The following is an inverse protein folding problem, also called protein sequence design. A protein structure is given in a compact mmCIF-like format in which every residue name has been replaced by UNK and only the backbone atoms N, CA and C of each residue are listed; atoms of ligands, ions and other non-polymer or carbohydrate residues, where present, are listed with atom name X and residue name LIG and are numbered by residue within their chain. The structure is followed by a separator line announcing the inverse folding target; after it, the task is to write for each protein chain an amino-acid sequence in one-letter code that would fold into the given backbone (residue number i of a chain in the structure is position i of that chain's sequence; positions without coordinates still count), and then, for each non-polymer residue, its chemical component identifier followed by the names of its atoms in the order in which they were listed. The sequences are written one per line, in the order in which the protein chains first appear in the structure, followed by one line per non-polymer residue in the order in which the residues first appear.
data_IF_570628630507
#
_entry.id   IF_570628630507
#
_cell.length_a   1.000
_cell.length_b   1.000
_cell.length_c   1.000
_cell.angle_alpha   90.00
_cell.angle_beta   90.00
_cell.angle_gamma   90.00
#
_symmetry.space_group_name_H-M   'P 1'
#
loop_
_entity.id
_entity.type
_entity.pdbx_description
1 polymer ?
#
# COMPACT_ATOMS: atom_id res chain seq x y z
N UNK A 1 17.29 18.39 -5.70
CA UNK A 1 17.66 17.10 -5.35
C UNK A 1 16.52 17.39 -4.35
N UNK A 2 16.58 15.44 -4.48
CA UNK A 2 15.68 14.97 -3.72
C UNK A 2 16.30 14.61 -2.60
N UNK A 3 15.70 14.83 -1.16
CA UNK A 3 16.55 14.88 0.11
C UNK A 3 17.30 13.65 0.52
N UNK A 4 18.01 13.52 0.61
CA UNK A 4 19.13 12.79 0.98
C UNK A 4 18.65 11.30 1.79
N UNK A 5 17.71 11.53 3.06
CA UNK A 5 17.13 11.13 4.16
C UNK A 5 15.68 10.28 3.60
N UNK A 6 15.32 10.67 2.47
CA UNK A 6 14.17 9.66 1.96
C UNK A 6 14.22 8.39 1.17
N UNK A 7 15.57 7.75 0.89
CA UNK A 7 16.43 6.76 0.02
C UNK A 7 16.92 5.71 1.36
N UNK A 8 17.01 6.32 2.94
CA UNK A 8 17.02 5.77 4.03
C UNK A 8 15.67 5.22 4.70
N UNK A 9 14.79 6.52 4.66
CA UNK A 9 13.35 6.32 5.38
C UNK A 9 12.76 4.92 4.48
N UNK A 10 12.75 5.07 3.56
CA UNK A 10 11.76 3.94 2.87
C UNK A 10 11.83 2.18 2.92
N UNK A 11 13.00 1.88 3.23
CA UNK A 11 13.20 0.24 3.71
C UNK A 11 13.70 -0.16 4.82
N UNK A 12 14.00 0.64 5.63
CA UNK A 12 13.79 0.72 7.36
C UNK A 12 12.62 0.08 7.79
N UNK A 13 12.52 -0.61 8.99
CA UNK A 13 11.44 -1.17 9.36
C UNK A 13 11.32 0.16 10.96
N UNK A 14 10.38 0.60 11.09
CA UNK A 14 10.01 1.73 12.06
C UNK A 14 8.56 1.80 12.79
N UNK A 15 8.27 2.52 13.65
CA UNK A 15 7.12 2.39 15.03
C UNK A 15 6.47 3.53 14.57
N UNK A 16 5.68 3.23 14.22
CA UNK A 16 4.28 4.43 14.20
C UNK A 16 3.67 4.42 15.27
N UNK A 17 3.97 5.58 16.32
CA UNK A 17 3.70 5.68 17.26
C UNK A 17 2.11 6.31 17.60
N UNK A 18 1.22 6.90 16.00
CA UNK A 18 0.11 7.57 15.89
C UNK A 18 -1.01 6.57 16.23
N UNK A 19 -1.91 7.08 16.42
CA UNK A 19 -3.41 6.01 16.90
C UNK A 19 -3.25 5.27 15.88
N UNK A 20 -4.08 3.88 16.61
CA UNK A 20 -4.80 2.75 15.20
C UNK A 20 -5.80 3.36 14.06
N UNK A 21 -6.25 4.16 14.19
CA UNK A 21 -6.93 5.41 13.51
C UNK A 21 -5.80 5.90 12.27
N UNK A 22 -5.26 6.64 12.43
CA UNK A 22 -4.35 7.08 11.74
C UNK A 22 -3.21 6.40 11.06
N UNK A 23 -3.19 5.19 11.85
CA UNK A 23 -2.33 4.16 11.10
C UNK A 23 -2.77 3.58 10.16
N UNK A 24 -3.92 3.38 10.10
CA UNK A 24 -5.09 2.54 9.31
C UNK A 24 -5.34 3.72 7.58
N UNK A 25 -5.47 4.55 8.08
CA UNK A 25 -5.25 6.27 6.98
C UNK A 25 -3.99 5.64 6.27
N UNK A 26 -3.25 4.86 6.41
CA UNK A 26 -1.93 5.08 6.09
C UNK A 26 -0.91 5.53 6.80
N UNK A 27 0.53 4.84 6.64
CA UNK A 27 1.95 4.68 7.49
C UNK A 27 2.81 4.91 6.19
N UNK A 28 4.05 4.89 6.70
CA UNK A 28 5.37 4.75 6.26
C UNK A 28 5.62 3.22 5.59
N UNK A 29 6.05 2.38 4.61
CA UNK A 29 6.14 1.31 4.13
C UNK A 29 7.07 0.32 5.20
N UNK A 30 7.05 -0.51 6.02
CA UNK A 30 7.72 -1.95 6.76
C UNK A 30 7.68 -0.94 8.29
N UNK A 31 6.17 0.00 8.70
CA UNK A 31 6.43 0.43 9.87
C UNK A 31 5.47 -0.97 10.75
N UNK A 32 5.30 -0.65 11.67
CA UNK A 32 4.42 -1.22 12.59
C UNK A 32 3.47 -0.42 13.42
N UNK A 33 2.87 -0.76 14.14
CA UNK A 33 1.70 0.45 15.27
C UNK A 33 1.77 -0.55 16.35
N UNK A 34 2.98 0.80 17.00
CA UNK A 34 2.66 0.64 18.57
C UNK A 34 2.06 2.24 19.36
N UNK A 35 0.84 2.27 19.32
CA UNK A 35 0.73 3.68 19.74
C UNK A 35 0.85 4.19 20.85
N UNK A 36 1.52 5.42 21.14
CA UNK A 36 1.93 6.26 22.46
C UNK A 36 0.30 6.60 22.45
N UNK A 37 -0.51 6.76 22.15
CA UNK A 37 -1.58 6.76 22.24
C UNK A 37 -2.92 6.38 21.93
N UNK A 38 -4.07 5.74 22.35
CA UNK A 38 -5.14 4.54 21.72
C UNK A 38 -5.98 5.18 20.85
N UNK A 39 -7.24 5.41 20.11
CA UNK A 39 -8.27 6.35 19.59
C UNK A 39 -8.61 7.05 20.37
N UNK A 40 -9.13 6.25 21.38
CA UNK A 40 -10.08 7.02 22.18
C UNK A 40 -8.56 7.91 23.58
N UNK A 41 -7.93 7.74 23.70
CA UNK A 41 -6.68 8.53 24.47
C UNK A 41 -6.30 9.91 23.87
N UNK A 42 -5.92 9.31 22.07
CA UNK A 42 -5.50 10.49 21.38
C UNK A 42 -7.25 11.57 21.15
N UNK A 43 -8.26 10.76 20.96
CA UNK A 43 -9.79 12.04 20.86
C UNK A 43 -9.64 12.69 21.91
N UNK A 44 -9.51 11.77 23.67
CA UNK A 44 -9.65 12.65 24.58
C UNK A 44 -8.45 13.90 24.48
N UNK A 45 -7.02 13.78 25.02
CA UNK A 45 -5.97 14.70 24.69
C UNK A 45 -6.13 15.93 23.49
N UNK A 46 -6.40 15.50 22.53
CA UNK A 46 -6.92 16.36 20.92
C UNK A 46 -8.34 17.18 21.56
N UNK A 47 -8.78 16.73 22.12
CA UNK A 47 -9.78 17.61 22.88
C UNK A 47 -9.42 18.25 23.84
N UNK A 48 -8.38 18.04 24.50
CA UNK A 48 -8.21 18.83 25.76
C UNK A 48 -7.36 19.89 25.50
N UNK A 49 -6.40 19.15 24.64
CA UNK A 49 -5.23 20.53 23.68
C UNK A 49 -5.94 21.58 23.18
N UNK A 50 -7.02 21.30 22.16
CA UNK A 50 -7.58 22.79 21.70
C UNK A 50 -8.41 23.51 22.82
N UNK A 51 -9.18 22.76 23.93
CA UNK A 51 -9.59 23.36 25.04
C UNK A 51 -8.94 24.31 25.76
N UNK A 52 -8.07 23.64 26.13
CA UNK A 52 -6.98 23.88 27.70
C UNK A 52 -5.63 24.40 27.22
N UNK A 53 -5.34 24.18 26.07
CA UNK A 53 -3.69 24.17 25.20
C UNK A 53 -2.78 23.00 26.08
N UNK A 54 -1.77 23.18 26.10
CA UNK A 54 -0.67 22.20 25.72
C UNK A 54 -0.51 21.77 26.53
N UNK A 55 -0.19 22.01 28.08
CA UNK A 55 -0.17 21.92 29.26
C UNK A 55 -0.86 20.93 29.99
N UNK A 56 -2.19 21.28 29.87
CA UNK A 56 -3.21 20.77 30.63
C UNK A 56 -3.76 18.78 29.61
N UNK A 57 -3.18 19.57 28.28
CA UNK A 57 -3.11 17.45 27.38
C UNK A 57 -1.87 17.05 28.12
N UNK A 58 -0.80 17.28 28.30
CA UNK A 58 0.02 16.94 29.03
C UNK A 58 -0.07 16.02 30.19
N UNK A 59 -0.70 16.80 31.06
CA UNK A 59 -0.92 16.52 32.53
C UNK A 59 -2.23 15.71 32.49
N UNK A 60 -3.24 15.86 31.41
CA UNK A 60 -4.10 14.40 31.11
C UNK A 60 -3.59 13.26 30.81
N UNK A 61 -2.28 13.73 29.83
CA UNK A 61 -1.92 12.38 29.14
C UNK A 61 -1.21 11.58 30.04
N UNK A 62 -0.73 12.19 31.33
CA UNK A 62 0.21 10.91 32.52
C UNK A 62 -0.77 11.00 33.33
N UNK A 63 -2.07 11.84 33.53
CA UNK A 63 -2.93 11.19 34.06
C UNK A 63 -3.75 9.85 33.88
N UNK A 64 -4.10 9.93 32.43
CA UNK A 64 -5.15 8.59 31.70
C UNK A 64 -3.89 7.25 31.15
N UNK A 65 -2.96 7.72 31.46
CA UNK A 65 -2.17 6.43 31.06
C UNK A 65 -1.46 6.28 32.12
N UNK A 66 -2.03 4.76 32.79
CA UNK A 66 -1.13 4.18 33.83
C UNK A 66 0.06 3.70 33.60
N UNK A 67 0.76 3.54 35.04
CA UNK A 67 2.22 3.13 35.30
C UNK A 67 2.25 2.16 34.49
N UNK A 68 1.62 1.39 34.29
CA UNK A 68 1.47 -0.38 33.62
C UNK A 68 1.71 0.03 32.33
N UNK A 69 0.18 0.34 31.60
CA UNK A 69 0.52 0.97 30.07
C UNK A 69 1.21 1.41 29.53
N UNK A 70 2.02 2.52 30.09
CA UNK A 70 3.37 2.60 29.65
C UNK A 70 4.27 2.40 29.58
N UNK A 71 4.63 1.08 31.41
CA UNK A 71 5.63 -0.17 30.77
C UNK A 71 5.16 -0.96 30.00
N UNK A 72 4.40 -1.57 29.84
CA UNK A 72 3.64 -2.24 28.17
C UNK A 72 4.03 -1.86 27.00
N UNK A 73 4.00 -0.33 26.92
CA UNK A 73 4.54 0.51 25.47
C UNK A 73 5.88 0.27 25.57
N UNK A 74 6.50 0.60 26.47
CA UNK A 74 8.05 0.65 26.45
C UNK A 74 8.67 -0.33 26.23
N UNK A 75 8.14 -1.85 26.82
CA UNK A 75 8.44 -2.96 26.39
C UNK A 75 8.12 -3.25 25.32
N UNK A 76 6.85 -2.63 24.46
CA UNK A 76 6.93 -3.61 23.39
C UNK A 76 7.60 -2.17 22.39
N UNK A 77 8.00 -1.18 22.38
CA UNK A 77 8.53 -0.77 21.54
C UNK A 77 10.26 -0.92 21.48
N UNK A 78 10.28 -1.32 22.99
CA UNK A 78 12.37 -1.54 22.82
C UNK A 78 12.20 -3.10 22.32
N UNK A 79 11.51 -3.98 22.45
CA UNK A 79 11.38 -5.42 22.01
C UNK A 79 11.20 -5.28 20.43
N UNK A 80 10.42 -4.26 19.66
CA UNK A 80 10.47 -4.29 18.17
C UNK A 80 12.50 -3.32 17.67
N UNK A 81 12.71 -2.87 18.38
CA UNK A 81 13.82 -2.13 18.55
C UNK A 81 15.01 -2.91 18.58
N UNK A 82 15.16 -4.10 19.31
CA UNK A 82 16.17 -4.46 19.38
C UNK A 82 16.08 -5.64 18.52
N UNK A 83 14.90 -6.38 18.18
CA UNK A 83 14.59 -7.66 16.81
C UNK A 83 15.03 -6.63 15.28
N UNK A 84 15.60 -5.43 15.33
CA UNK A 84 15.52 -4.66 13.58
C UNK A 84 16.34 -3.90 13.82
N UNK A 85 17.40 -3.95 12.95
CA UNK A 85 18.80 -3.03 12.59
C UNK A 85 18.21 -1.51 11.94
N UNK A 86 18.49 -0.46 12.35
CA UNK A 86 18.37 0.76 12.27
C UNK A 86 16.43 1.41 12.14
N UNK A 87 15.67 0.52 13.23
CA UNK A 87 14.67 0.90 13.60
C UNK A 87 14.71 2.88 14.09
N UNK A 88 13.83 3.08 13.38
CA UNK A 88 13.29 4.41 13.97
C UNK A 88 12.07 4.69 14.16
N UNK A 89 11.70 6.04 14.95
CA UNK A 89 10.18 6.00 15.68
C UNK A 89 9.34 7.78 14.94
N UNK A 90 8.00 7.52 14.53
CA UNK A 90 7.27 8.58 14.23
C UNK A 90 5.99 8.97 15.26
N UNK A 91 5.78 10.08 14.88
CA UNK A 91 4.56 10.47 14.83
C UNK A 91 3.67 11.31 13.72
N UNK A 92 2.54 12.24 13.54
CA UNK A 92 2.32 12.49 12.58
C UNK A 92 3.20 13.94 12.09
N UNK A 93 3.49 14.65 13.31
CA UNK A 93 4.68 15.70 12.57
C UNK A 93 6.39 15.51 13.30
N UNK A 94 6.49 14.89 13.79
CA UNK A 94 8.11 14.51 14.71
C UNK A 94 7.65 15.32 15.94
N UNK A 95 6.62 15.71 16.41
CA UNK A 95 6.23 16.71 17.60
C UNK A 95 6.69 15.70 18.96
N UNK A 96 5.57 16.06 20.05
CA UNK A 96 5.76 15.67 21.33
C UNK A 96 4.94 14.41 21.68
N UNK A 97 4.83 13.88 20.50
CA UNK A 97 4.37 12.12 20.76
C UNK A 97 5.35 11.26 20.36
N UNK A 98 6.14 11.83 19.28
CA UNK A 98 7.45 11.33 19.25
C UNK A 98 8.54 11.46 20.36
N UNK A 99 8.88 13.14 20.68
CA UNK A 99 9.55 12.96 21.60
C UNK A 99 9.33 11.73 23.13
N UNK A 100 8.17 11.98 23.23
CA UNK A 100 8.28 11.11 24.95
C UNK A 100 8.24 9.78 24.52
N UNK A 101 7.82 9.61 23.34
CA UNK A 101 8.08 8.07 23.60
C UNK A 101 9.99 7.79 23.12
N UNK A 102 10.59 8.55 22.47
CA UNK A 102 11.72 8.98 22.47
C UNK A 102 12.34 8.70 24.20
N UNK A 103 12.15 9.74 24.73
CA UNK A 103 12.61 9.68 26.17
C UNK A 103 12.69 8.95 26.82
N UNK A 104 11.46 8.21 26.69
CA UNK A 104 11.21 7.23 27.65
C UNK A 104 11.58 5.58 27.23
N UNK A 105 12.11 5.61 26.18
CA UNK A 105 13.06 4.51 25.73
C UNK A 105 14.46 4.49 25.85
N UNK A 106 14.96 5.83 25.87
CA UNK A 106 16.23 6.37 26.38
C UNK A 106 16.62 6.44 27.83
N UNK A 107 15.75 6.42 28.29
CA UNK A 107 15.86 5.99 30.22
C UNK A 107 15.43 5.30 30.01
N UNK A 108 15.19 3.88 29.89
CA UNK A 108 15.94 2.87 29.65
C UNK A 108 16.82 2.02 28.93
N UNK A 109 17.87 3.06 28.55
CA UNK A 109 19.21 3.27 28.07
C UNK A 109 19.40 2.40 26.58
N UNK A 110 18.33 2.49 26.12
CA UNK A 110 17.74 1.89 24.47
C UNK A 110 18.20 3.06 23.52
N UNK A 111 19.15 2.98 22.54
CA UNK A 111 19.12 3.96 21.33
C UNK A 111 18.14 3.92 20.36
N UNK A 112 17.39 4.56 19.85
CA UNK A 112 16.58 5.09 19.10
C UNK A 112 16.51 6.32 17.83
N UNK A 113 16.69 6.33 16.74
CA UNK A 113 16.51 7.25 15.79
C UNK A 113 14.91 8.33 15.53
N UNK A 114 14.69 9.30 15.31
CA UNK A 114 13.24 9.83 15.74
C UNK A 114 13.48 10.46 14.44
N UNK A 115 12.07 10.52 13.06
CA UNK A 115 11.74 10.75 12.11
C UNK A 115 11.28 12.23 12.43
N UNK A 116 12.48 13.25 12.21
CA UNK A 116 12.45 14.75 12.22
C UNK A 116 10.65 14.97 11.48
N UNK A 117 10.22 15.68 11.73
CA UNK A 117 8.68 16.84 11.54
C UNK A 117 7.59 15.08 10.40
N UNK A 118 8.02 13.95 10.95
CA UNK A 118 7.31 12.72 11.05
C UNK A 118 6.31 12.36 9.71
N UNK A 119 5.63 11.47 10.01
CA UNK A 119 4.66 11.60 8.85
C UNK A 119 4.32 12.55 7.99
N UNK A 120 4.03 13.67 8.48
CA UNK A 120 3.38 14.37 7.34
C UNK A 120 4.20 14.86 6.27
N UNK A 121 5.63 15.46 7.01
CA UNK A 121 7.02 15.40 6.05
C UNK A 121 7.03 14.54 4.65
N UNK A 122 7.05 13.23 5.60
CA UNK A 122 7.39 12.21 4.39
C UNK A 122 5.90 12.05 3.64
N UNK A 123 4.91 12.10 3.85
CA UNK A 123 3.77 12.16 2.42
C UNK A 123 3.85 13.67 1.86
N UNK A 124 4.39 14.87 1.96
CA UNK A 124 4.66 15.93 1.82
C UNK A 124 5.91 15.52 0.63
N UNK A 125 6.80 14.49 0.59
CA UNK A 125 7.82 14.34 -0.22
C UNK A 125 7.42 13.15 -0.79
N UNK A 126 6.69 12.71 -0.97
CA UNK A 126 6.07 11.30 -1.58
C UNK A 126 5.03 11.97 -2.83
N UNK A 127 4.42 13.05 -2.61
CA UNK A 127 3.69 13.75 -3.32
C UNK A 127 4.75 14.50 -4.25
N UNK A 128 5.89 15.37 -3.53
CA UNK A 128 6.35 16.24 -4.27
C UNK A 128 7.28 15.46 -4.88
N UNK A 129 7.63 13.99 -4.77
CA UNK A 129 8.11 13.51 -6.08
C UNK A 129 7.65 12.82 -7.55
N UNK A 130 6.21 12.83 -7.01
CA UNK A 130 5.34 12.44 -8.21
C UNK A 130 4.67 13.95 -9.12
N UNK A 131 5.03 14.91 -8.70
CA UNK A 131 4.38 16.40 -8.86
C UNK A 131 5.36 16.52 -10.58
N UNK A 132 6.07 16.11 -10.92
CA UNK A 132 6.53 16.12 -12.12
C UNK A 132 6.86 14.76 -12.89
N UNK A 133 6.89 14.43 -14.45
CA UNK A 133 7.50 13.92 -15.47
C UNK A 133 8.99 13.19 -15.13
N UNK A 134 9.58 14.83 -14.82
CA UNK A 134 11.20 14.92 -14.75
C UNK A 134 12.00 14.28 -13.33
N UNK A 135 11.47 14.02 -12.39
CA UNK A 135 11.45 13.38 -11.55
C UNK A 135 11.56 11.85 -11.49
N UNK A 136 11.21 11.38 -12.89
CA UNK A 136 11.36 9.67 -12.89
C UNK A 136 12.54 9.64 -13.32
N UNK A 137 12.99 8.60 -13.55
CA UNK A 137 14.44 8.10 -14.51
C UNK A 137 14.01 8.32 -15.73
N UNK A 138 14.60 8.33 -17.18
CA UNK A 138 14.26 8.82 -18.31
C UNK A 138 13.49 7.73 -19.34
N UNK A 139 13.88 6.67 -18.76
CA UNK A 139 13.98 5.12 -19.38
C UNK A 139 12.42 4.26 -18.89
N UNK A 140 11.28 3.89 -19.00
CA UNK A 140 10.33 2.97 -18.72
C UNK A 140 10.01 2.40 -19.95
N UNK A 141 9.89 1.21 -19.81
CA UNK A 141 9.11 -0.14 -20.59
C UNK A 141 7.94 -0.39 -20.16
N UNK A 142 6.80 -0.21 -20.76
CA UNK A 142 5.04 -0.34 -20.22
C UNK A 142 4.79 -2.13 -21.12
N UNK A 143 4.69 -3.12 -20.54
CA UNK A 143 4.26 -4.26 -21.07
C UNK A 143 2.61 -4.38 -21.13
N UNK A 144 2.58 -4.04 -21.89
CA UNK A 144 1.09 -4.59 -22.33
C UNK A 144 0.95 -6.14 -22.95
N UNK A 145 -0.88 -6.39 -23.30
CA UNK A 145 -1.02 -7.50 -24.09
C UNK A 145 -2.93 -7.79 -23.03
N UNK A 146 -3.08 -8.53 -23.67
CA UNK A 146 -4.50 -9.67 -23.55
C UNK A 146 -4.16 -9.75 -21.92
N UNK A 147 -5.55 -9.31 -21.38
CA UNK A 147 -5.43 -11.01 -20.26
C UNK A 147 -5.25 -12.27 -20.48
N UNK A 148 -4.80 -13.15 -19.63
CA UNK A 148 -4.25 -14.30 -19.34
C UNK A 148 -2.58 -14.86 -20.42
N UNK A 149 -2.00 -13.33 -20.94
CA UNK A 149 -0.93 -13.48 -21.56
C UNK A 149 0.46 -13.74 -21.02
N UNK A 150 0.26 -14.17 -19.88
CA UNK A 150 1.43 -14.26 -18.64
C UNK A 150 2.34 -12.80 -18.47
N UNK A 151 1.68 -11.71 -18.40
CA UNK A 151 2.24 -10.66 -18.16
C UNK A 151 3.00 -10.54 -16.35
N UNK A 152 1.94 -10.91 -15.40
CA UNK A 152 2.52 -11.09 -14.27
C UNK A 152 3.58 -11.99 -13.97
N UNK A 153 3.62 -12.55 -14.68
CA UNK A 153 5.12 -13.95 -14.29
C UNK A 153 5.95 -13.13 -14.90
N UNK A 154 5.92 -12.59 -16.06
CA UNK A 154 7.57 -11.81 -16.81
C UNK A 154 7.53 -10.60 -15.80
N UNK A 155 7.09 -9.96 -15.17
CA UNK A 155 6.97 -8.61 -14.12
C UNK A 155 6.89 -9.67 -12.99
N UNK A 156 7.29 -10.74 -12.55
CA UNK A 156 7.25 -11.02 -11.19
C UNK A 156 8.98 -11.86 -11.54
N UNK A 157 9.49 -12.09 -12.32
CA UNK A 157 10.60 -12.42 -12.64
C UNK A 157 11.69 -11.66 -13.05
N UNK A 158 11.22 -10.49 -13.35
CA UNK A 158 12.16 -9.43 -13.54
C UNK A 158 12.95 -8.64 -12.53
N UNK A 159 13.70 -8.43 -11.98
CA UNK A 159 14.30 -7.71 -11.19
C UNK A 159 13.75 -5.90 -11.27
N UNK A 160 14.01 -5.35 -12.39
CA UNK A 160 13.68 -4.13 -12.51
C UNK A 160 12.56 -3.61 -13.12
N UNK A 161 11.14 -4.45 -12.30
CA UNK A 161 10.01 -4.21 -12.15
C UNK A 161 9.48 -3.50 -11.26
N UNK A 162 7.95 -3.29 -11.76
CA UNK A 162 7.24 -2.56 -10.79
C UNK A 162 6.08 -3.20 -10.84
N UNK A 163 5.79 -4.05 -10.55
CA UNK A 163 3.81 -4.98 -9.73
C UNK A 163 3.18 -3.77 -9.03
N UNK A 164 2.34 -2.96 -10.25
CA UNK A 164 1.41 -2.21 -9.74
C UNK A 164 0.13 -2.95 -9.47
N UNK A 165 -0.42 -4.12 -10.01
CA UNK A 165 -1.39 -4.99 -9.60
C UNK A 165 -0.78 -5.76 -8.25
N UNK A 166 0.03 -6.04 -7.45
CA UNK A 166 0.41 -6.76 -6.55
C UNK A 166 0.35 -5.06 -5.53
N UNK A 167 1.14 -4.51 -5.70
CA UNK A 167 1.06 -3.54 -4.88
C UNK A 167 -0.38 -2.49 -4.58
N UNK A 168 -0.93 -2.37 -5.16
CA UNK A 168 -2.25 -2.41 -5.71
C UNK A 168 -3.41 -3.59 -4.90
N UNK A 169 -2.83 -4.80 -4.41
CA UNK A 169 -3.82 -5.62 -4.32
C UNK A 169 -4.74 -6.39 -5.00
N UNK A 170 -4.22 -6.09 -6.56
CA UNK A 170 -5.95 -6.21 -7.54
C UNK A 170 -5.17 -6.68 -8.92
N UNK A 171 -6.25 -7.19 -9.75
CA UNK A 171 -5.50 -7.94 -11.03
C UNK A 171 -6.17 -6.70 -12.45
N UNK A 172 -6.14 -5.64 -12.28
CA UNK A 172 -6.20 -4.68 -13.26
C UNK A 172 -7.33 -4.27 -13.81
N UNK A 173 -8.35 -5.41 -13.92
CA UNK A 173 -9.81 -6.20 -14.50
C UNK A 173 -10.88 -5.84 -13.80
N UNK A 174 -11.75 -5.82 -14.45
CA UNK A 174 -13.68 -6.24 -14.14
C UNK A 174 -13.80 -6.94 -13.07
N UNK A 175 -12.52 -8.04 -13.11
CA UNK A 175 -12.96 -9.64 -12.81
C UNK A 175 -11.71 -9.34 -11.49
N UNK A 176 -10.79 -8.67 -11.47
CA UNK A 176 -9.62 -8.64 -10.35
C UNK A 176 -9.67 -7.93 -9.23
N UNK A 177 -10.75 -8.08 -8.19
CA UNK A 177 -10.73 -8.13 -7.03
C UNK A 177 -9.67 -8.85 -6.62
N UNK A 178 -8.39 -8.90 -5.58
CA UNK A 178 -7.58 -9.89 -5.34
C UNK A 178 -7.97 -9.92 -4.22
N UNK A 179 -8.09 -11.44 -3.31
CA UNK A 179 -8.44 -11.83 -2.37
C UNK A 179 -8.65 -11.02 -0.91
N UNK A 180 -7.58 -10.00 -0.84
CA UNK A 180 -7.02 -9.00 0.01
C UNK A 180 -7.96 -7.95 0.01
N UNK A 181 -7.82 -6.64 1.25
CA UNK A 181 -7.93 -5.47 1.27
C UNK A 181 -6.93 -4.70 0.01
N UNK A 182 -7.83 -3.63 -0.67
CA UNK A 182 -6.71 -2.65 -1.54
C UNK A 182 -6.09 -1.86 0.13
N UNK A 183 -4.82 -0.90 -0.51
CA UNK A 183 -4.36 -0.46 0.72
C UNK A 183 -4.34 1.00 0.57
N UNK A 184 -4.62 1.49 1.83
CA UNK A 184 -5.17 3.00 1.64
C UNK A 184 -4.46 3.77 0.10
N UNK A 185 -4.98 5.00 -0.14
CA UNK A 185 -3.83 5.97 -1.22
C UNK A 185 -2.81 6.34 -0.88
N UNK A 186 -2.68 6.78 0.37
CA UNK A 186 -1.08 6.90 0.63
C UNK A 186 -0.59 5.95 0.61
N UNK A 187 -0.66 4.68 1.27
CA UNK A 187 -0.31 3.16 1.00
C UNK A 187 -0.03 3.16 -0.03
N UNK A 188 -0.73 3.37 -1.08
CA UNK A 188 -0.34 2.78 -2.58
C UNK A 188 0.98 3.68 -2.92
N UNK A 189 0.47 4.46 -3.08
CA UNK A 189 1.39 5.70 -3.29
C UNK A 189 2.85 5.92 -2.77
N UNK A 190 2.78 5.48 -1.47
CA UNK A 190 4.36 5.03 -0.79
C UNK A 190 4.67 3.74 -1.16
N UNK A 191 4.30 2.72 -1.56
CA UNK A 191 4.70 1.73 -1.90
C UNK A 191 4.80 1.72 -3.45
N UNK A 192 4.65 2.06 -3.72
CA UNK A 192 4.91 2.58 -5.55
C UNK A 192 5.87 3.56 -5.55
N UNK A 193 6.07 4.32 -4.61
CA UNK A 193 7.21 5.19 -4.50
C UNK A 193 8.55 4.64 -4.04
N UNK A 194 8.67 3.32 -2.68
CA UNK A 194 9.55 2.28 -2.72
C UNK A 194 9.71 1.86 -3.80
N UNK A 195 9.04 1.20 -3.99
CA UNK A 195 9.62 0.67 -5.25
C UNK A 195 9.75 1.02 -6.10
N UNK A 196 9.72 2.35 -6.73
CA UNK A 196 10.82 3.41 -7.36
C UNK A 196 12.15 4.11 -7.26
N UNK A 197 12.37 4.10 -6.59
CA UNK A 197 13.51 4.51 -5.78
C UNK A 197 14.46 3.59 -5.37
N UNK A 198 13.78 2.12 -4.60
CA UNK A 198 14.57 1.10 -5.22
C UNK A 198 15.43 0.67 -6.72
N UNK A 199 15.26 0.76 -7.43
CA UNK A 199 15.12 0.70 -8.80
C UNK A 199 15.69 2.07 -9.95
N UNK A 200 15.45 3.11 -9.70
CA UNK A 200 16.08 4.12 -10.31
C UNK A 200 16.79 4.63 -10.91
N UNK A 201 18.11 3.55 -10.42
CA UNK A 201 19.41 3.42 -11.05
C UNK A 201 19.30 2.55 -12.13
N UNK A 202 18.44 1.81 -11.89
CA UNK A 202 18.65 0.76 -13.46
C UNK A 202 18.18 1.22 -14.79
N UNK A 203 18.88 0.78 -15.51
CA UNK A 203 19.13 1.04 -17.58
C UNK A 203 17.89 1.16 -18.08
N UNK A 204 16.34 0.52 -17.25
CA UNK A 204 15.10 0.45 -17.28
C UNK A 204 14.06 0.01 -16.39
N UNK A 205 12.93 0.70 -16.15
CA UNK A 205 11.81 -0.43 -15.48
C UNK A 205 10.90 -0.74 -16.29
N UNK A 206 10.66 -1.77 -16.11
CA UNK A 206 9.55 -2.56 -16.57
C UNK A 206 8.06 -2.53 -15.72
N UNK A 207 6.96 -1.97 -16.05
CA UNK A 207 5.90 -1.96 -15.75
C UNK A 207 5.07 -2.29 -16.63
N UNK A 208 4.01 -2.91 -15.50
CA UNK A 208 2.45 -3.00 -16.40
C UNK A 208 1.30 -1.79 -16.85
N UNK A 209 0.89 -2.57 -18.55
CA UNK A 209 0.35 -1.57 -19.11
C UNK A 209 -1.19 -1.39 -18.00
N UNK A 210 -0.94 -0.76 -17.03
CA UNK A 210 -2.57 0.04 -16.12
C UNK A 210 -2.95 1.10 -16.41
N UNK A 211 -4.24 1.37 -16.07
CA UNK A 211 -5.11 2.69 -16.38
C UNK A 211 -4.62 3.33 -15.16
N UNK A 212 -5.10 5.11 -15.26
CA UNK A 212 -4.98 5.86 -13.92
C UNK A 212 -5.43 5.03 -12.81
N UNK A 213 -6.30 4.39 -12.68
CA UNK A 213 -6.49 3.31 -11.50
C UNK A 213 -6.72 2.05 -11.69
N UNK A 214 -6.24 1.48 -10.20
CA UNK A 214 -6.33 0.08 -10.36
C UNK A 214 -6.75 -0.83 -8.78
N UNK A 215 -8.09 -0.87 -9.73
CA UNK A 215 -9.07 -0.99 -8.62
C UNK A 215 -9.98 0.79 -8.09
N UNK A 216 -9.72 0.97 -6.92
CA UNK A 216 -9.85 2.17 -6.05
C UNK A 216 -8.27 2.83 -6.49
N UNK A 217 -7.29 2.04 -6.09
CA UNK A 217 -6.08 2.82 -5.94
C UNK A 217 -5.86 3.61 -7.24
N UNK A 218 -5.47 4.89 -6.93
CA UNK A 218 -4.79 6.09 -8.03
C UNK A 218 -3.55 6.02 -8.39
N UNK A 219 -2.80 5.69 -9.94
CA UNK A 219 -1.52 6.32 -9.53
C UNK A 219 -1.16 7.68 -9.59
N UNK A 220 0.34 7.63 -8.65
CA UNK A 220 0.51 8.85 -7.91
C UNK A 220 1.03 10.04 -9.18
N UNK A 221 0.34 11.50 -8.61
CA UNK A 221 0.90 12.29 -9.16
C UNK A 221 0.85 12.37 -10.81
N UNK A 222 1.76 11.92 -11.73
CA UNK A 222 2.83 12.16 -13.06
C UNK A 222 2.80 10.45 -13.16
N UNK A 223 2.79 9.92 -12.59
CA UNK A 223 2.99 8.76 -13.06
C UNK A 223 2.30 7.91 -14.94
N UNK A 224 1.06 8.45 -14.83
CA UNK A 224 0.11 7.92 -15.54
C UNK A 224 0.75 8.56 -16.91
N UNK A 225 1.10 9.59 -16.58
CA UNK A 225 1.49 10.47 -17.73
C UNK A 225 2.44 10.23 -18.34
N UNK A 226 3.55 9.56 -17.49
CA UNK A 226 5.28 8.76 -17.53
C UNK A 226 4.86 7.84 -18.49
N UNK A 227 3.97 6.90 -18.02
CA UNK A 227 3.54 5.70 -18.92
C UNK A 227 3.28 5.98 -20.21
N UNK A 228 2.05 6.77 -20.40
CA UNK A 228 1.89 7.01 -21.55
C UNK A 228 2.28 7.41 -23.03
N UNK A 229 3.78 8.29 -22.44
CA UNK A 229 4.67 8.75 -23.33
C UNK A 229 6.13 7.43 -23.09
N UNK A 230 6.08 6.37 -22.40
CA UNK A 230 6.51 5.56 -22.64
C UNK A 230 7.25 4.25 -23.77
N UNK A 231 8.35 4.24 -24.19
CA UNK A 231 8.63 2.56 -24.67
C UNK A 231 7.14 1.32 -24.54
N UNK A 232 6.46 0.53 -25.42
CA UNK A 232 5.64 -0.43 -25.13
C UNK A 232 5.82 -1.56 -25.70
N UNK A 233 6.14 -2.45 -24.95
CA UNK A 233 6.26 -4.08 -25.17
C UNK A 233 4.85 -4.65 -25.83
N UNK A 234 4.32 -5.37 -26.48
CA UNK A 234 3.05 -6.16 -26.46
C UNK A 234 3.48 -7.72 -26.38
N UNK A 235 2.65 -8.12 -25.29
CA UNK A 235 2.99 -9.49 -25.17
C UNK A 235 2.28 -10.44 -26.10
N UNK A 236 2.22 -11.25 -26.70
CA UNK A 236 1.64 -11.82 -27.16
C UNK A 236 1.41 -12.87 -27.13
N UNK A 237 -0.09 -13.79 -27.45
CA UNK A 237 0.24 -15.62 -26.38
C UNK A 237 -0.97 -15.69 -27.65
N UNK A 238 -1.27 -17.26 -28.11
CA UNK A 238 -2.76 -17.59 -28.32
C UNK A 238 -3.63 -18.13 -27.64
N UNK A 239 -5.26 -18.16 -27.65
CA UNK A 239 -6.44 -18.06 -27.22
C UNK A 239 -5.95 -19.25 -26.12
N UNK A 240 -5.63 -20.59 -26.46
CA UNK A 240 -5.51 -21.48 -25.65
C UNK A 240 -4.69 -21.39 -24.64
N UNK A 241 -3.45 -20.94 -24.42
CA UNK A 241 -2.47 -20.43 -23.37
C UNK A 241 -3.33 -19.25 -22.73
N UNK A 242 -3.85 -18.33 -23.24
CA UNK A 242 -4.33 -17.47 -22.46
C UNK A 242 -5.74 -17.94 -21.83
N UNK A 243 -6.70 -19.00 -21.65
CA UNK A 243 -7.46 -19.57 -21.86
C UNK A 243 -7.33 -20.42 -20.31
N UNK A 244 -6.24 -21.18 -20.50
CA UNK A 244 -5.74 -21.35 -19.74
C UNK A 244 -4.92 -20.81 -18.45
N UNK A 245 -4.33 -19.80 -18.67
CA UNK A 245 -3.70 -18.95 -17.35
C UNK A 245 -5.23 -17.87 -16.92
N UNK A 246 -5.89 -17.74 -17.69
CA UNK A 246 -7.08 -17.40 -17.08
C UNK A 246 -7.87 -18.29 -16.19
N UNK A 247 -8.54 -19.70 -16.44
CA UNK A 247 -8.56 -20.29 -15.53
C UNK A 247 -7.48 -20.59 -14.06
N UNK A 248 -6.75 -20.64 -14.51
CA UNK A 248 -5.51 -21.08 -13.41
C UNK A 248 -5.27 -19.50 -11.97
N UNK A 249 -5.56 -18.44 -13.16
CA UNK A 249 -5.25 -17.02 -12.30
C UNK A 249 -7.26 -17.01 -11.17
N UNK A 250 -7.72 -17.01 -12.15
CA UNK A 250 -9.37 -17.00 -11.49
C UNK A 250 -10.08 -17.85 -10.77
N UNK A 251 -9.66 -19.21 -11.45
CA UNK A 251 -10.53 -20.21 -10.92
C UNK A 251 -9.77 -21.03 -10.09
N UNK A 252 -8.48 -21.89 -10.59
CA UNK A 252 -8.28 -22.72 -9.54
C UNK A 252 -7.11 -22.30 -8.71
N UNK A 253 -6.56 -20.95 -8.85
CA UNK A 253 -5.76 -20.61 -7.60
C UNK A 253 -6.87 -20.34 -6.62
N UNK A 254 -7.65 -19.10 -6.98
CA UNK A 254 -8.94 -18.92 -5.86
C UNK A 254 -9.63 -19.78 -5.13
N UNK A 255 -9.89 -20.85 -6.27
CA UNK A 255 -10.25 -22.38 -5.29
C UNK A 255 -9.95 -23.09 -4.33
N UNK A 256 -8.14 -22.99 -4.34
CA UNK A 256 -7.47 -23.58 -3.24
C UNK A 256 -7.24 -23.16 -1.94
N UNK A 257 -7.48 -21.57 -2.67
CA UNK A 257 -8.03 -20.81 -1.45
C UNK A 257 -8.94 -20.70 -0.35
N UNK A 258 -9.07 -20.29 1.07
CA UNK A 258 -10.13 -20.39 1.97
C UNK A 258 -11.73 -19.93 0.90
N UNK A 259 -11.66 -19.57 -0.35
CA UNK A 259 -13.20 -19.27 -0.76
C UNK A 259 -13.65 -20.08 -0.97
N UNK A 260 -14.84 -20.67 -0.71
CA UNK A 260 -15.78 -21.38 -1.54
C UNK A 260 -16.40 -21.07 -2.56
N UNK A 261 -16.54 -22.11 -3.41
CA UNK A 261 -16.35 -21.71 -4.87
C UNK A 261 -17.87 -20.98 -5.27
N UNK A 262 -18.93 -21.51 -4.57
CA UNK A 262 -20.22 -20.41 -4.92
C UNK A 262 -19.89 -18.78 -4.51
N UNK A 263 -18.44 -18.98 -3.33
CA UNK A 263 -18.55 -17.34 -3.25
C UNK A 263 -18.00 -16.98 -4.05
N UNK A 264 -17.16 -17.37 -5.04
CA UNK A 264 -16.06 -17.14 -6.39
C UNK A 264 -17.11 -16.93 -7.31
N UNK A 265 -18.24 -18.04 -7.48
CA UNK A 265 -19.29 -17.74 -8.38
C UNK A 265 -20.25 -16.11 -8.48
N UNK A 266 -20.49 -16.49 -7.16
CA UNK A 266 -21.24 -15.39 -6.80
C UNK A 266 -20.68 -13.67 -6.90
N UNK A 267 -19.08 -13.77 -6.71
CA UNK A 267 -18.08 -12.66 -7.16
C UNK A 267 -18.10 -12.35 -8.77
N UNK A 268 -18.07 -13.35 -9.59
CA UNK A 268 -18.04 -13.22 -11.18
C UNK A 268 -19.53 -12.69 -11.62
N UNK A 269 -20.46 -13.14 -11.05
CA UNK A 269 -21.74 -12.96 -11.48
C UNK A 269 -22.02 -11.44 -11.09
N UNK A 270 -21.55 -10.77 -9.73
CA UNK A 270 -21.20 -9.52 -9.66
C UNK A 270 -20.69 -8.48 -10.30
N UNK A 271 -19.12 -9.01 -10.41
CA UNK A 271 -18.51 -8.11 -11.63
C UNK A 271 -18.79 -8.31 -13.16
N UNK A 272 -19.56 -9.52 -13.73
CA UNK A 272 -20.20 -9.42 -15.00
C UNK A 272 -21.51 -8.45 -14.86
N UNK A 273 -22.16 -8.28 -13.89
CA UNK A 273 -23.14 -7.29 -13.60
C UNK A 273 -22.71 -5.78 -13.62
N UNK A 274 -21.95 -5.15 -13.06
CA UNK A 274 -20.71 -4.03 -13.25
C UNK A 274 -20.58 -3.55 -14.55
N UNK A 275 -20.60 -4.67 -15.94
CA UNK A 275 -20.14 -4.32 -17.13
C UNK A 275 -21.40 -4.78 -17.93
N UNK A 276 -22.20 -4.76 -17.39
CA UNK A 276 -23.49 -5.16 -18.03
C UNK A 276 -24.02 -4.11 -19.45
N UNK A 277 -23.48 -2.71 -18.70
CA UNK A 277 -24.40 -1.83 -20.11
C UNK A 277 -23.29 -1.44 -21.37
N UNK A 278 -21.58 -1.94 -21.29
CA UNK A 278 -20.98 -2.24 -21.84
C UNK A 278 -21.32 -3.28 -22.86
N UNK A 279 -21.29 -4.42 -22.36
CA UNK A 279 -21.61 -5.74 -22.69
C UNK A 279 -22.78 -6.11 -24.32
N UNK A 280 -24.34 -4.70 -23.49
CA UNK A 280 -25.52 -5.10 -23.54
C UNK A 280 -26.02 -6.49 -23.68
N UNK A 281 -27.20 -6.33 -23.64
CA UNK A 281 -28.36 -8.06 -22.87
C UNK A 281 -28.21 -8.46 -23.41
N UNK A 282 -28.35 -9.15 -24.29
CA UNK A 282 -27.93 -9.82 -24.96
C UNK A 282 -26.84 -11.05 -24.59
N UNK A 283 -25.42 -10.12 -24.63
CA UNK A 283 -24.45 -10.70 -24.63
C UNK A 283 -24.27 -11.05 -22.89
N UNK A 284 -24.73 -10.10 -21.93
CA UNK A 284 -25.13 -10.38 -20.85
C UNK A 284 -25.40 -11.92 -20.22
N UNK A 285 -26.77 -11.92 -20.80
CA UNK A 285 -27.33 -13.21 -20.39
C UNK A 285 -26.98 -14.39 -21.10
N UNK A 286 -26.02 -14.65 -21.86
CA UNK A 286 -25.19 -15.37 -22.83
C UNK A 286 -24.06 -15.93 -21.92
N UNK A 287 -23.38 -14.97 -21.77
CA UNK A 287 -22.22 -14.93 -21.01
C UNK A 287 -22.58 -15.65 -19.48
N UNK A 288 -23.60 -14.80 -18.71
CA UNK A 288 -24.54 -15.43 -17.24
C UNK A 288 -24.57 -16.88 -17.69
N UNK A 289 -25.54 -17.32 -18.53
CA UNK A 289 -25.58 -18.42 -18.33
C UNK A 289 -24.31 -19.41 -18.32
N UNK A 290 -23.75 -19.27 -19.28
CA UNK A 290 -22.08 -20.57 -19.30
C UNK A 290 -21.34 -19.83 -18.38
N UNK A 291 -21.44 -19.08 -17.32
CA UNK A 291 -21.05 -18.78 -16.06
C UNK A 291 -21.55 -19.87 -15.31
N UNK A 292 -22.52 -19.76 -15.23
CA UNK A 292 -23.57 -20.85 -14.03
C UNK A 292 -23.15 -22.18 -14.40
N UNK A 293 -23.58 -22.48 -15.74
CA UNK A 293 -23.23 -23.64 -16.39
C UNK A 293 -21.62 -24.34 -15.57
N UNK A 294 -20.67 -23.48 -15.81
CA UNK A 294 -18.92 -23.67 -15.50
C UNK A 294 -19.09 -23.88 -14.43
N UNK A 295 -19.78 -23.49 -13.05
CA UNK A 295 -19.38 -23.63 -11.70
C UNK A 295 -20.72 -24.54 -11.35
N UNK A 296 -21.64 -24.85 -11.95
CA UNK A 296 -22.29 -26.61 -11.37
C UNK A 296 -22.11 -27.90 -11.96
N UNK A 297 -21.16 -27.80 -12.86
CA UNK A 297 -20.15 -28.93 -13.07
C UNK A 297 -19.00 -28.76 -12.82
#
# INVERSE_FOLDING_TARGET
MMNSNLNFLNVSPSIDLRSPKEFKKGTIPNSVNLPILNDDEYHEIGKTFRSKGRKAAIDLGYKIISDVKKAERIESWIKYINSHDNCFIFCFRGGLRSKIAYNWIKQEGVSVERLEFGYKNYRQNVLMMHQDIKNYMERWIILGGYTGSGKTDLIKNYKQSIDLEFIANHRGSAFGKAGGEQPSQSNFESLVSEQYLLKQNSEFLLMEDESRFIGRAQLPGKWYDKMQSSEIILLESDLETRATNIYFNYVKNPGKSKLKMIELQSYYLSALGKIRKRLGDNNYKTIKNILNNAFDN
#
